data_IF_096423389119
#
_entry.id   IF_096423389119
#
_cell.length_a   1.000
_cell.length_b   1.000
_cell.length_c   1.000
_cell.angle_alpha   90.00
_cell.angle_beta   90.00
_cell.angle_gamma   90.00
#
_symmetry.space_group_name_H-M   'P 1'
#
loop_
_entity.id
_entity.type
_entity.pdbx_description
1 polymer ?
#
# COMPACT_ATOMS: atom_id res chain seq x y z
N UNK A 1 -19.90 -8.47 12.80
CA UNK A 1 -18.82 -6.91 12.08
C UNK A 1 -17.78 -8.29 12.03
N UNK A 2 -18.62 -9.02 10.08
CA UNK A 2 -17.07 -9.30 9.54
C UNK A 2 -16.00 -8.61 9.60
N UNK A 3 -15.03 -8.74 9.51
CA UNK A 3 -13.21 -8.56 9.44
C UNK A 3 -13.53 -9.36 7.47
N UNK A 4 -13.44 -8.30 6.53
CA UNK A 4 -12.98 -8.93 5.10
C UNK A 4 -11.67 -9.35 4.86
N UNK A 5 -11.32 -10.66 4.42
CA UNK A 5 -10.01 -11.18 4.54
C UNK A 5 -10.24 -11.26 2.87
N UNK A 6 -9.05 -10.14 2.03
CA UNK A 6 -8.77 -9.88 0.71
C UNK A 6 -7.79 -10.71 0.09
N UNK A 7 -7.58 -12.07 -0.37
CA UNK A 7 -6.36 -12.69 -0.51
C UNK A 7 -6.04 -12.01 -2.60
N UNK A 8 -4.60 -11.95 -2.41
CA UNK A 8 -4.87 -11.00 -3.85
C UNK A 8 -3.27 -11.44 -4.34
N UNK A 9 -2.96 -11.82 -5.59
CA UNK A 9 -1.31 -11.40 -5.99
C UNK A 9 -1.51 -10.12 -6.75
N UNK A 10 -2.23 -9.46 -6.88
CA UNK A 10 -2.27 -8.29 -7.48
C UNK A 10 -3.12 -7.49 -6.67
N UNK A 11 -2.39 -6.50 -5.88
CA UNK A 11 -3.06 -5.72 -4.80
C UNK A 11 -4.05 -4.88 -5.25
N UNK A 12 -5.81 -4.37 -5.56
CA UNK A 12 -6.45 -3.73 -5.46
C UNK A 12 -6.02 -2.00 -5.53
N UNK A 13 -6.30 -1.25 -6.35
CA UNK A 13 -6.53 0.07 -6.36
C UNK A 13 -6.97 0.58 -4.84
N UNK A 14 -6.01 1.43 -4.05
CA UNK A 14 -6.78 2.11 -3.06
C UNK A 14 -6.90 3.63 -3.19
N UNK A 15 -7.97 4.45 -2.57
CA UNK A 15 -7.64 5.61 -2.26
C UNK A 15 -6.76 6.14 -1.23
N UNK A 16 -5.63 6.85 -1.46
CA UNK A 16 -4.74 6.94 -0.01
C UNK A 16 -5.04 8.36 0.10
N UNK A 17 -5.83 9.42 0.16
CA UNK A 17 -6.41 10.24 0.70
C UNK A 17 -7.83 9.52 1.95
N UNK A 18 -8.12 8.83 1.68
CA UNK A 18 -9.27 8.56 2.80
C UNK A 18 -8.54 7.82 3.91
N UNK A 19 -8.31 8.43 5.55
CA UNK A 19 -7.27 8.24 6.25
C UNK A 19 -8.48 7.11 6.84
N UNK A 20 -9.92 6.78 6.83
CA UNK A 20 -10.31 5.72 7.22
C UNK A 20 -9.84 4.65 6.81
N UNK A 21 -10.20 4.31 5.94
CA UNK A 21 -9.64 3.33 5.39
C UNK A 21 -7.76 3.00 5.61
N UNK A 22 -7.04 3.53 5.36
CA UNK A 22 -5.99 3.67 5.18
C UNK A 22 -5.57 2.83 6.91
N UNK A 23 -6.30 3.47 8.04
CA UNK A 23 -6.57 2.90 9.66
C UNK A 23 -6.61 1.79 9.18
N UNK A 24 -7.42 1.28 8.68
CA UNK A 24 -8.40 -0.48 8.74
C UNK A 24 -7.29 -1.50 7.79
N UNK A 25 -6.61 -1.22 6.65
CA UNK A 25 -6.01 -1.92 5.75
C UNK A 25 -4.84 -2.42 6.68
N UNK A 26 -4.65 -3.74 6.37
CA UNK A 26 -3.50 -4.51 7.18
C UNK A 26 -2.46 -5.12 6.14
N UNK A 27 -1.65 -5.10 5.46
CA UNK A 27 -1.01 -5.75 4.44
C UNK A 27 -0.07 -6.90 5.03
N UNK A 28 -0.55 -8.04 5.14
CA UNK A 28 0.23 -9.24 5.32
C UNK A 28 1.19 -9.86 4.43
N UNK A 29 2.44 -9.69 4.09
CA UNK A 29 3.44 -10.07 2.46
C UNK A 29 3.24 -11.56 2.81
N UNK A 30 3.09 -12.35 1.82
CA UNK A 30 3.52 -13.95 1.79
C UNK A 30 4.69 -13.70 0.92
N UNK A 31 6.12 -13.84 1.34
CA UNK A 31 7.04 -13.56 0.56
C UNK A 31 7.90 -14.78 0.37
N UNK A 32 7.64 -15.83 0.82
CA UNK A 32 8.00 -17.39 0.82
C UNK A 32 7.61 -17.78 -0.24
N UNK A 33 8.49 -18.86 -0.75
CA UNK A 33 8.18 -19.30 -2.12
C UNK A 33 7.99 -21.04 -1.75
N UNK A 34 7.04 -21.68 -2.00
CA UNK A 34 7.41 -23.02 -1.47
C UNK A 34 7.80 -24.07 -2.53
N UNK A 35 8.79 -24.58 -2.95
CA UNK A 35 9.25 -25.53 -3.64
C UNK A 35 9.63 -26.71 -3.29
N UNK A 36 9.68 -27.48 -4.58
CA UNK A 36 10.47 -28.79 -4.34
C UNK A 36 11.65 -28.91 -5.24
N UNK A 37 12.95 -29.80 -5.01
CA UNK A 37 14.38 -30.49 -5.46
C UNK A 37 13.90 -30.83 -7.24
N UNK A 38 12.69 -31.30 -7.35
CA UNK A 38 12.11 -31.48 -8.69
C UNK A 38 11.57 -30.48 -9.54
N UNK A 39 11.29 -29.14 -8.92
CA UNK A 39 10.42 -28.68 -9.91
C UNK A 39 11.47 -27.63 -11.09
N UNK A 40 10.91 -28.38 -12.31
CA UNK A 40 11.68 -27.81 -13.17
C UNK A 40 11.28 -26.24 -13.97
N UNK A 41 10.51 -25.99 -13.07
CA UNK A 41 10.44 -23.88 -13.25
C UNK A 41 10.99 -23.12 -12.42
N UNK A 42 11.47 -23.49 -11.02
CA UNK A 42 11.44 -22.98 -10.08
C UNK A 42 12.31 -24.12 -8.84
N UNK A 43 13.12 -25.09 -9.35
CA UNK A 43 13.91 -25.92 -8.16
C UNK A 43 13.99 -25.63 -6.75
N UNK A 44 14.01 -25.71 -5.72
CA UNK A 44 14.53 -25.41 -4.47
C UNK A 44 16.07 -25.14 -4.16
N UNK A 45 15.99 -23.48 -3.75
CA UNK A 45 17.65 -23.13 -3.77
C UNK A 45 17.99 -22.72 -2.22
N UNK A 46 18.90 -23.54 -1.77
CA UNK A 46 19.31 -23.44 -0.23
C UNK A 46 19.62 -21.66 0.19
N UNK A 47 20.42 -21.41 -1.10
CA UNK A 47 20.78 -20.05 -0.73
C UNK A 47 19.76 -18.76 -1.03
N UNK A 48 18.78 -19.37 -2.09
CA UNK A 48 17.20 -18.20 -1.61
C UNK A 48 16.99 -17.56 -0.25
N UNK A 49 16.62 -16.58 0.38
CA UNK A 49 16.37 -16.65 1.63
C UNK A 49 14.84 -16.69 1.82
N UNK A 50 13.81 -16.82 0.58
CA UNK A 50 12.68 -17.16 0.37
C UNK A 50 11.66 -18.16 -0.15
N UNK A 51 13.06 -19.46 -0.49
CA UNK A 51 12.80 -20.23 -0.55
C UNK A 51 12.57 -21.68 0.52
N UNK A 52 11.16 -22.20 0.53
CA UNK A 52 10.81 -22.81 1.56
C UNK A 52 10.53 -24.52 0.99
N UNK A 53 10.93 -25.44 1.41
CA UNK A 53 10.85 -26.83 1.23
C UNK A 53 8.93 -27.35 0.81
N UNK A 54 8.68 -27.44 0.24
CA UNK A 54 7.30 -27.86 -0.15
C UNK A 54 6.86 -28.78 0.42
N UNK A 55 5.54 -29.42 1.68
CA UNK A 55 5.19 -30.46 2.02
C UNK A 55 3.98 -30.43 0.82
N UNK A 56 4.11 -31.60 0.02
CA UNK A 56 3.46 -32.35 -1.11
C UNK A 56 1.53 -32.70 -0.22
N UNK A 57 2.07 -33.33 1.22
CA UNK A 57 1.13 -34.11 2.32
C UNK A 57 0.41 -32.83 2.84
N UNK A 58 0.68 -31.36 3.01
CA UNK A 58 0.31 -30.90 3.88
C UNK A 58 -1.09 -30.94 4.37
N UNK A 59 -2.04 -30.50 3.00
CA UNK A 59 -3.54 -30.71 3.13
C UNK A 59 -4.24 -31.88 4.07
N UNK A 60 -3.57 -33.39 3.59
CA UNK A 60 -4.21 -34.16 4.42
C UNK A 60 -3.63 -34.55 5.63
N UNK A 61 -2.28 -33.64 6.35
CA UNK A 61 -2.30 -33.26 7.30
C UNK A 61 -3.03 -32.61 8.12
N UNK A 62 -3.27 -31.51 7.77
CA UNK A 62 -4.47 -30.42 7.84
C UNK A 62 -5.79 -31.07 8.58
N UNK A 63 -5.99 -32.27 7.63
CA UNK A 63 -7.11 -32.53 7.60
C UNK A 63 -7.64 -33.50 8.37
N UNK A 64 -6.17 -33.77 9.19
CA UNK A 64 -6.43 -35.50 10.23
C UNK A 64 -6.61 -34.97 11.47
N UNK A 65 -8.00 -35.53 12.46
CA UNK A 65 -8.44 -35.16 13.37
C UNK A 65 -7.50 -34.31 14.26
N UNK A 66 -6.35 -35.42 14.79
CA UNK A 66 -5.75 -34.62 15.37
C UNK A 66 -4.98 -33.46 15.26
N UNK A 67 -4.33 -33.17 14.14
CA UNK A 67 -4.21 -31.62 13.38
C UNK A 67 -5.25 -30.29 13.77
N UNK A 68 -6.67 -30.91 13.74
CA UNK A 68 -7.47 -29.83 13.84
C UNK A 68 -7.86 -29.92 15.38
N UNK A 69 -7.85 -30.45 16.21
CA UNK A 69 -8.08 -30.72 17.65
C UNK A 69 -6.91 -29.56 18.07
N UNK A 70 -5.28 -30.23 17.40
CA UNK A 70 -4.38 -29.52 18.02
C UNK A 70 -4.33 -27.77 17.62
N UNK A 71 -4.48 -27.61 16.38
CA UNK A 71 -5.01 -26.22 16.01
C UNK A 71 -6.30 -25.65 16.69
N UNK A 72 -6.96 -26.72 17.20
CA UNK A 72 -7.74 -26.02 18.35
C UNK A 72 -7.69 -25.26 19.72
N UNK A 73 -6.74 -25.82 19.70
CA UNK A 73 -6.13 -25.10 21.37
C UNK A 73 -4.68 -24.43 21.13
N UNK A 74 -4.44 -24.36 20.10
CA UNK A 74 -3.54 -23.40 19.72
C UNK A 74 -4.84 -22.23 19.62
N UNK A 75 -5.73 -22.15 19.16
CA UNK A 75 -6.30 -21.34 19.21
C UNK A 75 -6.77 -20.54 20.39
N UNK A 76 -7.42 -21.48 21.10
CA UNK A 76 -7.91 -20.81 22.37
C UNK A 76 -6.78 -20.35 23.48
N UNK A 77 -5.28 -20.68 23.15
CA UNK A 77 -3.98 -20.58 23.93
C UNK A 77 -3.81 -19.08 23.45
N UNK A 78 -4.34 -18.91 21.83
CA UNK A 78 -3.55 -17.23 21.22
C UNK A 78 -4.87 -16.73 21.75
N UNK A 79 -6.42 -16.88 21.40
CA UNK A 79 -7.19 -15.91 22.07
C UNK A 79 -6.91 -15.38 23.75
N UNK A 80 -6.58 -16.04 24.62
CA UNK A 80 -6.07 -15.93 25.98
C UNK A 80 -5.06 -14.97 25.99
N UNK A 81 -4.10 -15.27 25.22
CA UNK A 81 -2.71 -14.27 24.99
C UNK A 81 -3.74 -13.19 24.84
N UNK A 82 -4.32 -13.13 23.23
CA UNK A 82 -4.40 -11.86 22.97
C UNK A 82 -5.47 -10.71 24.51
N UNK A 83 -6.37 -11.65 24.79
CA UNK A 83 -7.05 -11.13 25.87
C UNK A 83 -6.31 -10.17 26.95
N UNK A 84 -5.17 -11.20 27.19
CA UNK A 84 -4.27 -10.36 28.34
C UNK A 84 -3.58 -9.40 27.93
N UNK A 85 -2.64 -9.79 26.70
CA UNK A 85 -1.63 -8.86 26.05
C UNK A 85 -1.86 -7.93 24.96
N UNK A 86 -3.41 -7.98 24.57
CA UNK A 86 -3.82 -7.39 23.39
C UNK A 86 -2.67 -8.11 22.28
N UNK A 87 -2.90 -7.58 20.60
CA UNK A 87 -2.14 -7.88 19.23
C UNK A 87 -0.39 -7.21 19.67
N UNK A 88 -0.55 -6.70 20.25
CA UNK A 88 0.53 -6.03 20.27
C UNK A 88 1.47 -4.91 19.31
N UNK A 89 2.17 -4.75 19.23
CA UNK A 89 2.62 -3.54 18.09
C UNK A 89 2.91 -4.74 17.05
N UNK A 90 1.62 -3.73 15.92
CA UNK A 90 2.20 -4.05 14.18
C UNK A 90 3.65 -4.59 13.84
N UNK A 91 4.58 -5.84 13.48
CA UNK A 91 5.33 -6.11 13.08
C UNK A 91 5.77 -5.10 11.77
N UNK A 92 7.22 -4.62 12.04
CA UNK A 92 7.64 -3.47 10.65
C UNK A 92 7.30 -3.83 9.37
N UNK A 93 7.29 -5.21 9.44
CA UNK A 93 7.22 -5.83 7.57
C UNK A 93 5.93 -5.47 7.34
N UNK A 94 5.33 -5.56 8.10
CA UNK A 94 3.56 -5.09 7.80
C UNK A 94 3.63 -3.38 7.50
N UNK A 95 4.05 -2.20 8.84
CA UNK A 95 4.03 -1.60 8.22
C UNK A 95 4.87 -0.74 7.01
N UNK A 96 6.36 -1.63 6.82
CA UNK A 96 7.22 -1.18 4.91
C UNK A 96 5.82 -1.51 4.07
N UNK A 97 5.48 -2.78 3.96
CA UNK A 97 4.32 -3.36 3.62
C UNK A 97 3.02 -2.52 2.97
N UNK A 98 2.72 -1.99 3.98
CA UNK A 98 1.43 -1.30 3.86
C UNK A 98 1.77 0.43 3.38
N UNK A 99 2.71 0.95 3.77
CA UNK A 99 3.82 1.96 3.22
C UNK A 99 4.02 2.21 1.37
N UNK A 100 4.65 1.01 1.40
CA UNK A 100 4.87 0.79 -0.24
C UNK A 100 3.77 0.62 -0.78
N UNK A 101 2.62 -0.51 -0.47
CA UNK A 101 0.97 -0.42 -0.78
C UNK A 101 0.75 1.11 -1.24
N UNK A 102 0.84 2.44 -0.29
CA UNK A 102 0.24 3.43 -0.67
C UNK A 102 0.91 4.24 -1.53
N UNK A 103 2.41 3.79 -1.14
CA UNK A 103 3.22 4.53 -2.34
C UNK A 103 3.20 4.60 -3.70
N UNK A 104 2.67 3.16 -4.22
CA UNK A 104 2.61 2.56 -5.03
C UNK A 104 0.98 3.43 -6.31
N UNK A 105 -0.07 3.65 -4.95
CA UNK A 105 -1.41 4.28 -5.28
C UNK A 105 -1.68 6.02 -5.04
N UNK A 106 -0.25 6.67 -4.69
CA UNK A 106 -0.08 7.73 -4.41
C UNK A 106 0.18 8.35 -5.89
N UNK A 107 -0.61 8.49 -6.61
CA UNK A 107 -0.70 9.52 -8.26
C UNK A 107 -0.17 10.63 -8.00
N UNK A 108 -0.48 11.39 -7.39
CA UNK A 108 -0.18 12.88 -7.13
C UNK A 108 1.10 12.79 -6.89
N UNK A 109 1.22 11.91 -5.95
CA UNK A 109 3.06 12.41 -5.24
C UNK A 109 3.69 11.96 -6.49
N UNK A 110 3.67 10.48 -7.38
CA UNK A 110 4.40 10.18 -8.27
C UNK A 110 4.18 11.31 -9.30
N UNK A 111 3.12 12.18 -10.14
CA UNK A 111 3.48 13.42 -10.25
C UNK A 111 4.32 14.41 -9.95
N UNK A 112 4.25 14.50 -8.88
CA UNK A 112 5.16 16.06 -8.20
C UNK A 112 6.49 15.66 -8.48
N UNK A 113 6.85 14.31 -8.13
CA UNK A 113 8.38 13.60 -8.19
C UNK A 113 8.86 13.67 -9.41
N UNK A 114 8.17 13.37 -10.76
CA UNK A 114 8.78 12.78 -11.99
C UNK A 114 8.89 14.19 -12.51
N UNK A 115 7.06 15.04 -12.61
CA UNK A 115 7.15 15.93 -13.59
C UNK A 115 7.05 17.35 -13.23
N UNK A 116 7.39 17.80 -11.78
CA UNK A 116 7.35 18.78 -11.15
C UNK A 116 8.34 19.18 -10.38
N UNK A 117 9.08 20.70 -10.89
CA UNK A 117 10.22 21.27 -9.34
C UNK A 117 9.59 21.44 -8.70
N UNK A 118 10.16 21.25 -7.17
CA UNK A 118 9.47 21.72 -5.95
C UNK A 118 10.57 22.96 -5.61
N UNK A 119 10.13 24.23 -5.29
CA UNK A 119 10.89 25.34 -4.61
C UNK A 119 10.31 26.07 -3.35
N UNK A 120 9.97 26.80 -1.95
CA UNK A 120 9.61 27.78 -1.55
C UNK A 120 8.95 28.98 -2.55
N UNK A 121 9.97 29.29 -3.56
CA UNK A 121 9.93 30.52 -4.14
C UNK A 121 8.65 29.84 -6.09
N UNK A 122 8.51 28.70 -6.22
CA UNK A 122 7.89 27.79 -7.20
C UNK A 122 6.45 28.41 -7.00
N UNK A 123 5.67 28.78 -8.10
CA UNK A 123 4.20 29.13 -8.11
C UNK A 123 3.93 28.51 -9.40
N UNK A 124 2.63 27.76 -8.88
CA UNK A 124 1.98 27.80 -10.06
C UNK A 124 0.13 27.37 -10.16
N UNK A 125 -0.21 28.32 -11.26
CA UNK A 125 -1.80 28.65 -10.98
C UNK A 125 -2.95 27.24 -11.24
N UNK A 126 -3.44 27.25 -9.91
CA UNK A 126 -4.26 25.87 -9.65
C UNK A 126 -5.01 25.21 -10.99
N UNK A 127 -5.27 25.65 -11.68
CA UNK A 127 -6.01 25.76 -12.97
C UNK A 127 -4.68 24.79 -13.95
N UNK A 128 -4.32 25.83 -14.11
CA UNK A 128 -2.71 24.56 -15.05
C UNK A 128 -2.42 23.71 -14.37
N UNK A 129 -1.74 23.78 -13.34
CA UNK A 129 -2.02 22.22 -12.40
C UNK A 129 -2.58 21.11 -12.51
N UNK A 130 -3.88 21.33 -12.50
CA UNK A 130 -4.93 20.54 -13.05
C UNK A 130 -5.18 19.66 -14.01
N UNK A 131 -5.19 20.72 -14.89
CA UNK A 131 -4.72 20.26 -16.53
C UNK A 131 -3.87 19.76 -16.84
N UNK A 132 -2.70 19.86 -15.99
CA UNK A 132 -1.28 18.96 -16.24
C UNK A 132 -1.49 17.77 -15.39
N UNK A 133 -1.62 17.81 -14.22
CA UNK A 133 -2.29 16.44 -13.58
C UNK A 133 -3.08 15.50 -14.44
N UNK A 134 -4.31 16.15 -14.64
CA UNK A 134 -5.48 14.92 -15.27
C UNK A 134 -4.91 14.77 -16.32
N UNK A 135 -3.95 15.65 -17.59
CA UNK A 135 -3.21 15.01 -18.86
C UNK A 135 -2.63 13.94 -18.36
N UNK A 136 -1.77 13.72 -17.60
CA UNK A 136 -0.81 12.29 -17.05
C UNK A 136 -1.26 11.59 -16.51
N UNK A 137 -2.62 11.85 -15.19
CA UNK A 137 -3.01 10.71 -14.53
C UNK A 137 -4.40 9.83 -15.24
N UNK A 138 -4.74 10.15 -16.51
CA UNK A 138 -5.48 10.01 -17.41
C UNK A 138 -7.26 10.50 -16.57
N UNK A 139 -7.23 11.05 -15.56
CA UNK A 139 -8.16 11.03 -14.51
C UNK A 139 -8.86 12.42 -14.72
N UNK A 140 -10.07 12.41 -14.23
CA UNK A 140 -10.57 13.86 -14.13
C UNK A 140 -11.06 14.28 -12.81
N UNK A 141 -9.80 15.10 -11.50
CA UNK A 141 -10.07 15.04 -10.28
C UNK A 141 -10.62 16.36 -10.13
N UNK A 142 -11.18 17.15 -10.23
CA UNK A 142 -12.03 18.32 -9.28
C UNK A 142 -10.81 19.59 -8.64
N UNK A 143 -11.47 20.49 -9.34
CA UNK A 143 -9.63 21.86 -8.39
C UNK A 143 -9.97 21.56 -7.09
N UNK A 144 -10.97 21.51 -6.41
CA UNK A 144 -11.53 21.20 -4.98
C UNK A 144 -11.16 20.45 -4.67
N UNK A 145 -10.68 18.76 -4.92
CA UNK A 145 -10.52 17.97 -4.19
C UNK A 145 -8.78 17.91 -4.42
N UNK A 146 -8.65 17.95 -5.47
CA UNK A 146 -6.98 18.34 -6.11
C UNK A 146 -5.97 19.28 -4.60
N UNK A 147 -6.69 20.69 -4.83
CA UNK A 147 -6.30 21.35 -3.94
C UNK A 147 -6.02 20.63 -2.48
N UNK A 148 -6.99 19.77 -1.62
CA UNK A 148 -7.64 19.18 -0.26
C UNK A 148 -6.28 18.01 -0.52
N UNK A 149 -5.85 17.43 -1.30
CA UNK A 149 -5.07 16.45 -1.54
C UNK A 149 -3.31 17.30 -2.02
N UNK A 150 -3.26 18.16 -2.23
CA UNK A 150 -2.03 18.66 -2.37
C UNK A 150 -1.53 19.58 -0.71
N UNK A 151 -2.92 20.15 -0.06
CA UNK A 151 -2.63 20.57 1.29
C UNK A 151 -2.15 19.22 2.21
N UNK A 152 -2.55 18.45 1.90
CA UNK A 152 -2.02 16.76 2.64
C UNK A 152 -1.19 16.54 2.88
N UNK A 153 -0.22 16.74 1.62
CA UNK A 153 0.89 17.07 1.00
C UNK A 153 1.52 18.10 1.67
N UNK A 154 1.50 18.63 2.41
CA UNK A 154 2.00 20.11 3.42
C UNK A 154 2.36 21.24 1.88
N UNK A 155 1.52 21.52 0.75
CA UNK A 155 1.90 22.12 -0.14
C UNK A 155 0.61 23.60 0.27
N UNK A 156 1.11 24.43 0.42
CA UNK A 156 0.34 25.58 0.45
C UNK A 156 -0.64 26.03 -0.96
N UNK A 157 -1.92 26.66 -0.23
CA UNK A 157 -2.63 27.36 -1.34
C UNK A 157 -3.20 28.77 -0.90
N UNK A 158 -2.61 29.64 -1.57
CA UNK A 158 -3.04 30.92 -1.31
C UNK A 158 -4.14 31.74 -2.14
N UNK A 159 -5.64 31.97 -1.33
CA UNK A 159 -6.41 32.74 -2.68
C UNK A 159 -5.95 34.12 -2.71
N UNK A 160 -5.35 34.80 -4.11
CA UNK A 160 -5.43 35.98 -3.94
C UNK A 160 -6.39 36.67 -5.03
N UNK A 161 -6.95 37.68 -5.05
CA UNK A 161 -7.99 38.58 -5.57
C UNK A 161 -7.29 38.63 -7.30
N UNK A 162 -6.15 38.23 -8.00
CA UNK A 162 -5.46 37.93 -9.15
C UNK A 162 -5.60 36.53 -8.95
N UNK A 163 -6.05 35.65 -9.41
CA UNK A 163 -5.88 34.01 -9.22
C UNK A 163 -4.74 33.29 -9.40
N UNK A 164 -3.93 32.87 -8.50
CA UNK A 164 -2.39 32.42 -7.73
C UNK A 164 -2.62 32.08 -6.94
N UNK A 165 -1.98 30.64 -6.72
CA UNK A 165 -0.83 29.87 -6.32
C UNK A 165 -1.05 28.46 -5.49
N UNK A 166 -0.22 27.86 -5.93
CA UNK A 166 0.55 26.67 -4.90
C UNK A 166 2.43 26.53 -5.21
N UNK A 167 3.18 25.88 -4.15
CA UNK A 167 4.33 25.79 -4.48
C UNK A 167 4.69 24.94 -5.57
N UNK A 168 5.08 24.58 -6.56
CA UNK A 168 4.86 23.50 -7.26
C UNK A 168 5.11 24.00 -8.18
N UNK A 169 5.86 23.89 -9.72
CA UNK A 169 6.33 24.13 -10.81
C UNK A 169 6.56 23.26 -11.53
N UNK A 170 5.23 22.51 -12.94
CA UNK A 170 5.59 21.73 -13.92
C UNK A 170 6.94 21.82 -14.44
N UNK A 171 7.39 20.83 -14.70
CA UNK A 171 8.85 21.09 -15.79
C UNK A 171 8.80 21.65 -17.15
N UNK A 172 9.33 22.45 -17.22
CA UNK A 172 9.04 23.15 -18.60
C UNK A 172 9.49 22.11 -19.72
N UNK A 173 10.00 20.87 -19.55
CA UNK A 173 10.85 20.10 -20.23
C UNK A 173 9.53 19.19 -21.34
N UNK A 174 8.49 19.35 -20.69
CA UNK A 174 6.89 18.24 -21.45
C UNK A 174 6.06 19.03 -21.46
N UNK A 175 5.66 19.84 -21.85
CA UNK A 175 4.81 21.01 -22.35
C UNK A 175 4.72 20.89 -24.14
#
# INVERSE_FOLDING_TARGET
MALPILLCNKKPPIDVDDDAMLRRIKIIPFRNIFTTYDDYSRPYDVNNPRHRLKDPNLREKLLMKCSQEQFLVWLVQGARKWYTDGLGVTPQCIVDAFNDYCAENDKLKSFIEEYCEVSPDYRVNAGDFRAAFNKHSGSNVQQIVLIERMKKRKFDHKQTREGKNSHVKPNTACI
#
